data_IF_159161466866
#
_entry.id   IF_159161466866
#
_cell.length_a   1.000
_cell.length_b   1.000
_cell.length_c   1.000
_cell.angle_alpha   90.00
_cell.angle_beta   90.00
_cell.angle_gamma   90.00
#
_symmetry.space_group_name_H-M   'P 1'
#
loop_
_entity.id
_entity.type
_entity.pdbx_description
1 polymer ?
#
# COMPACT_ATOMS: atom_id res chain seq x y z
N UNK A 1 -2.79 -23.02 -32.17
CA UNK A 1 -2.99 -21.42 -32.56
C UNK A 1 -2.78 -20.50 -31.02
N UNK A 2 -1.80 -19.74 -31.28
CA UNK A 2 -1.57 -19.58 -30.08
C UNK A 2 -2.84 -18.75 -29.04
N UNK A 3 -2.89 -19.38 -27.48
CA UNK A 3 -3.64 -18.66 -26.95
C UNK A 3 -3.34 -17.50 -25.93
N UNK A 4 -2.44 -16.86 -26.80
CA UNK A 4 -1.64 -15.82 -26.19
C UNK A 4 -2.99 -14.77 -26.15
N UNK A 5 -3.34 -13.71 -25.08
CA UNK A 5 -4.00 -12.52 -25.22
C UNK A 5 -3.60 -11.72 -26.40
N UNK A 6 -4.47 -10.71 -27.10
CA UNK A 6 -3.71 -10.19 -27.86
C UNK A 6 -3.23 -9.13 -27.46
N UNK A 7 -1.71 -8.87 -27.57
CA UNK A 7 -0.52 -7.93 -27.13
C UNK A 7 -0.39 -6.55 -27.64
N UNK A 8 -1.88 -6.00 -26.95
CA UNK A 8 -1.81 -4.54 -27.81
C UNK A 8 -1.58 -3.60 -27.00
N UNK A 9 -0.66 -2.55 -27.08
CA UNK A 9 0.03 -1.97 -26.06
C UNK A 9 -1.84 -0.95 -26.09
N UNK A 10 -1.48 0.26 -24.77
CA UNK A 10 -2.72 1.31 -24.91
C UNK A 10 -2.02 2.76 -24.58
N UNK A 11 -2.21 3.75 -24.41
CA UNK A 11 -2.40 5.00 -24.15
C UNK A 11 -2.63 4.87 -23.25
N UNK A 12 -1.60 5.37 -22.19
CA UNK A 12 -1.55 5.23 -20.90
C UNK A 12 -2.07 6.79 -20.15
N UNK A 13 -1.77 7.95 -21.26
CA UNK A 13 -1.85 8.81 -20.88
C UNK A 13 -3.66 9.68 -20.75
N UNK A 14 -4.38 9.06 -22.14
CA UNK A 14 -5.87 8.58 -22.36
C UNK A 14 -6.03 7.52 -21.14
N UNK A 15 -5.44 6.48 -20.72
CA UNK A 15 -6.05 5.98 -19.71
C UNK A 15 -6.41 6.68 -18.38
N UNK A 16 -5.42 7.57 -17.70
CA UNK A 16 -5.63 8.10 -16.62
C UNK A 16 -6.59 8.83 -16.70
N UNK A 17 -6.56 9.69 -17.97
CA UNK A 17 -8.33 10.52 -17.86
C UNK A 17 -9.36 10.07 -18.00
N UNK A 18 -9.49 8.43 -18.67
CA UNK A 18 -10.70 7.82 -18.47
C UNK A 18 -11.01 7.24 -16.97
N UNK A 19 -9.76 7.13 -16.49
CA UNK A 19 -9.97 6.44 -14.71
C UNK A 19 -9.85 7.67 -13.98
N UNK A 20 -9.66 8.61 -13.91
CA UNK A 20 -9.04 10.05 -13.05
C UNK A 20 -10.45 10.02 -11.59
N UNK A 21 -11.86 9.72 -11.75
CA UNK A 21 -12.38 9.90 -11.16
C UNK A 21 -12.55 8.80 -10.05
N UNK A 22 -11.67 7.05 -10.31
CA UNK A 22 -11.80 6.29 -10.00
C UNK A 22 -10.02 6.12 -8.83
N UNK A 23 -9.51 6.73 -9.72
CA UNK A 23 -8.42 7.32 -8.66
C UNK A 23 -8.44 7.98 -7.43
N UNK A 24 -9.56 9.19 -7.44
CA UNK A 24 -9.84 9.53 -6.59
C UNK A 24 -10.74 9.39 -5.11
N UNK A 25 -11.21 8.22 -5.47
CA UNK A 25 -12.00 7.72 -4.65
C UNK A 25 -11.54 6.58 -3.50
N UNK A 26 -11.68 7.01 -2.15
CA UNK A 26 -11.44 6.88 -1.03
C UNK A 26 -11.60 5.18 -0.97
N UNK A 27 -11.65 4.24 -0.06
CA UNK A 27 -10.39 4.51 0.63
C UNK A 27 -8.70 5.08 -0.19
N UNK A 28 -8.89 4.38 -1.17
CA UNK A 28 -7.59 3.74 -1.49
C UNK A 28 -7.63 3.76 -3.23
N UNK A 29 -7.51 5.17 -4.02
CA UNK A 29 -8.00 4.98 -5.58
C UNK A 29 -6.85 4.39 -5.77
N UNK A 30 -6.26 2.94 -5.73
CA UNK A 30 -6.34 1.85 -6.55
C UNK A 30 -6.59 1.20 -8.30
N UNK A 31 -6.07 0.91 -8.74
CA UNK A 31 -6.34 0.82 -10.14
C UNK A 31 -5.64 -0.27 -11.02
N UNK A 32 -5.94 -1.46 -11.04
CA UNK A 32 -4.50 -2.54 -11.48
C UNK A 32 -4.82 -2.13 -13.46
N UNK A 33 -3.40 -1.97 -14.01
CA UNK A 33 -3.48 -1.79 -15.09
C UNK A 33 -3.74 -2.87 -16.19
N UNK A 34 -3.17 -4.25 -15.68
CA UNK A 34 -3.27 -5.20 -16.35
C UNK A 34 -4.18 -6.58 -15.22
N UNK A 35 -5.37 -6.81 -15.92
CA UNK A 35 -6.08 -7.56 -14.62
C UNK A 35 -5.64 -9.40 -15.24
N UNK A 36 -5.06 -9.19 -16.71
CA UNK A 36 -4.97 -10.48 -17.02
C UNK A 36 -3.40 -10.95 -17.18
N UNK A 37 -2.82 -10.26 -16.43
CA UNK A 37 -1.32 -10.91 -16.00
C UNK A 37 -1.06 -11.47 -15.09
N UNK A 38 -0.30 -12.87 -15.67
CA UNK A 38 0.18 -14.03 -14.73
C UNK A 38 1.68 -13.53 -13.48
N UNK A 39 0.72 -12.79 -12.52
CA UNK A 39 1.58 -12.67 -11.49
C UNK A 39 1.85 -11.73 -10.85
N UNK A 40 2.35 -10.32 -12.29
CA UNK A 40 2.87 -9.35 -11.56
C UNK A 40 2.12 -8.46 -11.41
N UNK A 41 2.00 -7.63 -10.29
CA UNK A 41 0.94 -6.41 -10.13
C UNK A 41 1.26 -5.28 -11.27
N UNK A 42 0.71 -4.50 -11.74
CA UNK A 42 1.09 -3.22 -12.28
C UNK A 42 -0.47 -2.08 -11.29
N UNK A 43 -0.21 -1.31 -10.69
CA UNK A 43 -0.85 -0.80 -10.37
C UNK A 43 -0.71 0.83 -10.51
N UNK A 44 -2.10 1.55 -11.01
CA UNK A 44 -2.01 3.10 -10.71
C UNK A 44 -2.62 3.33 -9.79
N UNK A 45 -1.91 4.54 -8.60
CA UNK A 45 -2.29 4.56 -7.23
C UNK A 45 -2.42 6.01 -7.46
N UNK A 46 -3.55 6.50 -7.05
CA UNK A 46 -3.75 7.99 -6.72
C UNK A 46 -4.00 8.44 -5.53
N UNK A 47 -4.14 10.16 -5.57
CA UNK A 47 -4.14 10.48 -3.68
C UNK A 47 -5.43 11.05 -4.43
N UNK A 48 -6.38 11.57 -2.64
CA UNK A 48 -5.40 11.65 -1.63
C UNK A 48 -5.73 9.53 -1.25
N UNK A 49 -4.15 9.21 -0.51
CA UNK A 49 -4.54 8.50 0.15
C UNK A 49 -3.48 8.41 1.23
N UNK A 50 -4.12 8.01 2.42
CA UNK A 50 -3.20 7.91 2.95
C UNK A 50 -3.48 6.98 4.41
N UNK A 51 -2.75 6.06 5.07
CA UNK A 51 -2.88 4.95 5.58
C UNK A 51 -2.13 4.59 6.90
N UNK A 52 -2.58 4.01 7.77
CA UNK A 52 -1.68 3.69 8.73
C UNK A 52 -1.37 2.07 9.39
N UNK A 53 -2.10 1.54 8.52
CA UNK A 53 -1.08 0.33 8.34
C UNK A 53 0.11 0.32 7.52
N UNK A 54 1.10 -0.86 7.56
CA UNK A 54 2.48 -1.02 7.34
C UNK A 54 2.16 -2.33 6.77
N UNK A 55 2.73 -2.43 5.36
CA UNK A 55 2.98 -3.54 4.36
C UNK A 55 4.23 -4.82 4.95
N UNK A 56 3.90 -5.60 4.70
CA UNK A 56 5.27 -6.37 4.78
C UNK A 56 5.40 -7.50 3.81
N UNK A 57 5.95 -6.97 2.24
CA UNK A 57 5.66 -7.48 1.43
C UNK A 57 6.75 -8.79 1.25
N UNK A 58 6.64 -9.98 0.96
CA UNK A 58 7.24 -10.96 0.35
C UNK A 58 8.23 -10.55 -0.12
N UNK A 59 7.75 -9.70 -1.60
CA UNK A 59 8.35 -9.35 -2.83
C UNK A 59 9.01 -8.37 -2.86
N UNK A 60 9.52 -7.84 -4.04
CA UNK A 60 10.43 -6.29 -4.43
C UNK A 60 8.99 -5.83 -4.98
N UNK A 61 8.81 -4.46 -4.53
CA UNK A 61 7.88 -3.07 -5.07
C UNK A 61 8.86 -1.78 -5.92
N UNK A 62 8.67 -1.77 -6.97
CA UNK A 62 8.96 -0.99 -7.99
C UNK A 62 7.84 -0.07 -7.65
N UNK A 63 8.50 1.51 -7.09
CA UNK A 63 7.00 2.83 -7.38
C UNK A 63 7.81 4.05 -8.54
N UNK A 64 7.09 4.76 -9.10
CA UNK A 64 7.13 5.80 -9.73
C UNK A 64 6.55 6.50 -9.93
N UNK A 65 6.84 7.83 -8.81
CA UNK A 65 6.12 8.71 -8.71
C UNK A 65 5.69 10.14 -9.98
N UNK A 66 4.02 9.88 -10.60
CA UNK A 66 4.49 10.06 -11.77
C UNK A 66 3.90 11.57 -12.14
N UNK A 67 3.21 12.08 -10.64
CA UNK A 67 2.93 13.45 -10.52
C UNK A 67 2.63 13.40 -9.03
N UNK A 68 3.26 14.83 -8.79
CA UNK A 68 3.12 14.96 -7.66
C UNK A 68 3.63 14.13 -6.26
N UNK A 69 4.17 14.61 -5.49
CA UNK A 69 5.14 14.13 -4.36
C UNK A 69 4.34 12.31 -3.26
N UNK A 70 4.76 11.86 -3.03
CA UNK A 70 4.29 10.49 -2.22
C UNK A 70 5.83 10.53 -1.38
N UNK A 71 5.11 10.28 0.00
CA UNK A 71 5.79 9.86 1.16
C UNK A 71 5.95 8.23 1.30
N UNK A 72 6.94 7.20 1.71
CA UNK A 72 7.09 6.26 1.82
C UNK A 72 7.43 6.01 3.40
N UNK A 73 6.34 6.18 4.45
CA UNK A 73 6.96 5.52 5.38
C UNK A 73 7.30 4.02 5.85
N UNK A 74 9.06 3.99 6.59
CA UNK A 74 9.63 2.92 6.62
C UNK A 74 9.67 2.46 8.16
N UNK A 75 9.20 1.08 8.74
CA UNK A 75 9.27 0.79 10.01
C UNK A 75 10.39 -0.15 10.29
N UNK A 76 11.73 0.02 10.53
CA UNK A 76 12.60 -0.64 10.35
C UNK A 76 13.68 -0.40 12.19
N UNK A 77 13.98 -1.39 12.43
CA UNK A 77 15.29 -0.97 13.63
C UNK A 77 14.71 -0.78 14.70
N UNK A 78 13.05 -1.15 15.02
CA UNK A 78 11.96 0.00 16.43
C UNK A 78 11.98 1.40 15.77
N UNK A 79 11.88 1.55 14.51
CA UNK A 79 12.17 3.42 14.39
C UNK A 79 11.06 3.35 13.35
N UNK A 80 10.26 4.43 13.19
CA UNK A 80 9.44 4.82 11.94
C UNK A 80 10.30 6.28 11.43
N UNK A 81 10.45 6.14 10.03
CA UNK A 81 11.12 7.12 9.43
C UNK A 81 10.41 7.21 8.12
N UNK A 82 10.74 8.37 7.39
CA UNK A 82 10.07 8.85 6.00
C UNK A 82 11.07 9.06 4.82
N UNK A 83 10.76 8.59 3.79
CA UNK A 83 11.40 8.22 2.93
C UNK A 83 10.55 9.03 1.78
N UNK A 84 10.89 10.40 1.03
CA UNK A 84 10.25 11.21 0.06
C UNK A 84 10.38 10.85 -0.80
N UNK A 85 9.36 10.49 -2.25
CA UNK A 85 9.24 9.91 -3.54
C UNK A 85 8.89 11.31 -3.85
N UNK A 86 10.02 11.86 -4.46
CA UNK A 86 9.47 13.08 -5.34
C UNK A 86 8.74 12.99 -6.57
N UNK A 87 7.90 13.87 -7.49
CA UNK A 87 7.63 13.72 -8.72
C UNK A 87 8.95 14.08 -9.73
N UNK A 88 8.51 12.88 -10.90
CA UNK A 88 9.55 11.97 -11.83
C UNK A 88 10.74 11.20 -10.87
N UNK A 89 10.55 10.55 -10.11
CA UNK A 89 11.29 9.70 -8.83
C UNK A 89 10.85 7.86 -8.86
N UNK A 90 11.69 7.78 -9.23
CA UNK A 90 11.35 6.34 -9.13
C UNK A 90 12.28 5.77 -7.55
N UNK A 91 11.39 4.55 -6.84
CA UNK A 91 11.93 3.74 -5.78
C UNK A 91 11.89 2.47 -5.86
N UNK A 92 13.04 1.20 -5.51
CA UNK A 92 12.85 0.16 -5.45
C UNK A 92 13.01 -0.19 -3.73
N UNK A 93 11.84 -0.78 -3.09
CA UNK A 93 11.23 -1.29 -2.47
C UNK A 93 12.02 -2.93 -2.05
N UNK A 94 12.81 -3.59 -1.37
CA UNK A 94 13.03 -4.89 -1.01
C UNK A 94 12.50 -5.13 -0.04
N UNK A 95 12.40 -6.92 -0.48
CA UNK A 95 11.45 -7.92 0.35
C UNK A 95 11.19 -7.50 1.80
N UNK A 96 9.90 -8.06 2.41
CA UNK A 96 10.11 -7.50 3.90
C UNK A 96 10.88 -6.43 4.32
N UNK A 97 10.45 -4.95 3.51
CA UNK A 97 11.26 -3.69 4.41
C UNK A 97 9.26 -3.24 4.94
N UNK A 98 8.87 -3.16 5.85
CA UNK A 98 7.99 -2.50 6.43
C UNK A 98 7.32 -1.19 5.66
N UNK A 99 6.26 -1.06 5.18
CA UNK A 99 6.48 -0.08 4.46
C UNK A 99 4.97 0.82 4.50
N UNK A 100 4.74 1.83 4.66
CA UNK A 100 3.16 2.56 4.00
C UNK A 100 3.59 3.54 3.61
N UNK A 101 3.01 3.32 1.96
CA UNK A 101 2.78 4.63 1.12
C UNK A 101 1.77 5.61 1.47
N UNK A 102 2.13 7.06 1.41
CA UNK A 102 1.25 7.94 1.84
C UNK A 102 1.13 8.81 0.97
N UNK A 103 -0.07 9.63 0.13
CA UNK A 103 -0.07 10.39 -1.52
C UNK A 103 -1.19 11.32 -0.77
N UNK A 104 -1.07 12.08 0.17
CA UNK A 104 -2.02 13.39 0.64
C UNK A 104 -2.86 14.17 0.30
N UNK A 105 -2.02 14.22 -1.03
CA UNK A 105 -2.52 14.81 -1.60
C UNK A 105 -2.93 14.81 -3.38
N UNK A 106 -4.57 15.58 -3.52
CA UNK A 106 -5.47 15.12 -4.30
C UNK A 106 -4.70 15.54 -5.67
N UNK A 107 -4.42 14.28 -6.47
CA UNK A 107 -4.27 14.29 -8.19
C UNK A 107 -2.71 14.24 -8.30
N UNK A 108 -2.17 13.66 -6.99
CA UNK A 108 -0.66 12.83 -7.46
C UNK A 108 -1.19 11.42 -7.72
N UNK A 109 -0.49 11.10 -8.74
CA UNK A 109 -0.23 9.71 -9.56
C UNK A 109 0.69 9.04 -9.44
N UNK A 110 0.59 8.04 -8.69
CA UNK A 110 1.78 6.98 -8.77
C UNK A 110 1.57 5.30 -9.20
N UNK A 111 2.96 4.77 -9.94
CA UNK A 111 2.67 3.61 -10.27
C UNK A 111 3.36 2.83 -8.99
N UNK A 112 2.76 1.42 -8.97
CA UNK A 112 3.46 0.37 -8.18
C UNK A 112 4.10 -1.06 -9.14
N UNK A 113 5.02 -1.62 -9.48
CA UNK A 113 4.86 -3.14 -9.66
C UNK A 113 5.53 -3.81 -8.66
N UNK A 114 4.75 -4.65 -8.48
CA UNK A 114 5.44 -5.59 -7.32
C UNK A 114 5.56 -7.19 -8.18
N UNK A 115 6.43 -7.93 -7.65
CA UNK A 115 6.85 -8.93 -8.25
C UNK A 115 6.12 -9.97 -8.34
N UNK A 116 5.72 -10.85 -8.59
CA UNK A 116 5.27 -12.57 -8.81
C UNK A 116 5.46 -13.34 -7.18
N UNK A 117 4.06 -13.68 -6.68
CA UNK A 117 4.46 -13.98 -5.60
C UNK A 117 4.40 -15.53 -6.00
N UNK A 118 5.48 -16.05 -5.10
CA UNK A 118 5.25 -17.52 -5.15
C UNK A 118 4.36 -18.46 -4.15
N UNK A 119 3.83 -19.98 -4.63
CA UNK A 119 3.08 -20.00 -3.89
C UNK A 119 3.28 -20.50 -2.40
N UNK A 120 2.70 -19.93 -1.21
CA UNK A 120 2.91 -20.81 0.48
C UNK A 120 3.72 -18.94 0.39
N UNK A 121 4.22 -17.99 -0.11
CA UNK A 121 4.48 -16.72 0.74
C UNK A 121 3.54 -16.08 1.61
N UNK A 122 4.20 -15.64 2.72
CA UNK A 122 3.18 -15.02 3.77
C UNK A 122 3.44 -13.47 3.87
N UNK A 123 2.26 -12.38 3.25
CA UNK A 123 2.40 -11.23 3.29
C UNK A 123 1.81 -10.49 5.00
N UNK A 124 2.50 -9.69 5.86
CA UNK A 124 2.13 -9.27 7.19
C UNK A 124 1.47 -7.94 6.94
N UNK A 125 0.32 -7.61 7.58
CA UNK A 125 0.11 -6.71 7.44
C UNK A 125 0.15 -5.79 9.18
N UNK A 126 1.09 -4.78 9.74
CA UNK A 126 1.07 -4.48 10.97
C UNK A 126 0.71 -3.23 11.39
N UNK A 127 0.03 -2.59 12.78
CA UNK A 127 0.38 -1.54 13.05
C UNK A 127 1.21 -1.16 13.96
N UNK A 128 1.94 0.43 13.68
CA UNK A 128 2.27 0.95 15.21
C UNK A 128 1.99 1.82 15.90
N UNK A 129 2.63 1.70 17.13
CA UNK A 129 2.04 3.04 17.64
C UNK A 129 2.31 4.09 17.28
N UNK A 130 1.54 5.07 17.70
CA UNK A 130 1.69 6.48 17.05
C UNK A 130 2.55 7.23 18.43
N UNK A 131 2.58 6.76 19.45
CA UNK A 131 3.13 7.53 20.48
C UNK A 131 5.06 7.04 20.59
N UNK A 132 4.85 5.81 20.57
CA UNK A 132 6.37 5.18 20.93
C UNK A 132 6.70 3.88 19.66
N UNK A 133 6.50 3.90 18.88
CA UNK A 133 6.45 3.18 17.65
C UNK A 133 6.83 1.86 17.73
N UNK A 134 6.17 1.20 18.88
CA UNK A 134 6.38 -0.25 18.95
C UNK A 134 5.22 -0.92 18.72
N UNK A 135 5.49 -2.19 17.89
CA UNK A 135 3.86 -2.96 17.26
C UNK A 135 3.12 -3.21 18.01
N UNK A 136 1.89 -2.73 17.62
CA UNK A 136 0.64 -3.08 18.13
C UNK A 136 0.14 -3.86 18.04
N UNK A 137 0.10 -4.39 16.63
CA UNK A 137 -0.68 -5.97 16.05
C UNK A 137 0.33 -6.17 14.86
N UNK A 138 0.16 -7.95 14.64
CA UNK A 138 0.14 -8.03 13.22
C UNK A 138 -0.49 -8.82 13.23
N UNK A 139 -0.63 -8.86 11.20
CA UNK A 139 -1.85 -10.31 10.57
C UNK A 139 -1.01 -10.33 10.24
N UNK A 140 -1.09 -11.77 9.13
CA UNK A 140 -0.14 -12.85 8.67
C UNK A 140 -1.30 -13.30 7.60
N UNK A 141 -1.47 -13.38 6.75
CA UNK A 141 -2.16 -14.21 5.15
C UNK A 141 -0.95 -14.41 4.20
N UNK A 142 -1.84 -15.88 3.75
CA UNK A 142 -0.79 -16.24 2.54
C UNK A 142 -1.86 -15.86 1.39
N UNK A 143 -1.86 -15.70 0.37
CA UNK A 143 -2.03 -14.60 -1.01
C UNK A 143 -1.84 -15.78 -1.88
N UNK A 144 -2.95 -16.68 -2.30
CA UNK A 144 -2.77 -17.34 -3.59
C UNK A 144 -3.54 -16.49 -4.98
N UNK A 145 -3.14 -15.94 -5.94
CA UNK A 145 -3.18 -15.00 -6.96
C UNK A 145 -3.59 -13.36 -6.42
N UNK A 146 -3.37 -12.69 -7.51
CA UNK A 146 -3.57 -11.39 -7.45
C UNK A 146 -5.08 -11.27 -6.82
N UNK A 147 -6.40 -12.32 -6.80
CA UNK A 147 -7.24 -11.36 -6.30
C UNK A 147 -7.37 -11.64 -4.77
N UNK A 148 -6.17 -12.40 -4.03
CA UNK A 148 -6.04 -12.91 -2.60
C UNK A 148 -6.34 -11.68 -1.71
N UNK A 149 -5.17 -10.69 -2.06
CA UNK A 149 -5.33 -9.76 -1.43
C UNK A 149 -6.58 -8.75 -1.39
N UNK A 150 -6.89 -8.47 -2.53
CA UNK A 150 -8.22 -7.52 -2.52
C UNK A 150 -9.34 -8.35 -1.83
N UNK A 151 -9.56 -9.26 -1.83
CA UNK A 151 -10.77 -9.95 -0.91
C UNK A 151 -9.97 -10.22 0.78
N UNK A 152 -8.79 -10.34 0.87
CA UNK A 152 -8.41 -10.71 2.39
C UNK A 152 -8.59 -9.22 3.22
N UNK A 153 -7.92 -8.25 2.40
CA UNK A 153 -7.78 -6.75 3.14
C UNK A 153 -8.98 -6.16 4.14
N UNK A 154 -10.42 -6.37 3.17
CA UNK A 154 -11.32 -5.94 4.28
C UNK A 154 -11.29 -6.74 5.72
N UNK A 155 -11.33 -8.05 5.77
CA UNK A 155 -11.48 -8.71 6.90
C UNK A 155 -10.36 -8.27 7.79
N UNK A 156 -9.07 -8.43 7.50
CA UNK A 156 -7.78 -7.75 8.01
C UNK A 156 -8.29 -6.74 9.17
N UNK A 157 -8.58 -5.41 8.20
CA UNK A 157 -8.76 -4.21 8.51
C UNK A 157 -9.99 -4.46 9.56
N UNK A 158 -11.28 -5.28 9.29
CA UNK A 158 -11.98 -5.00 10.02
C UNK A 158 -11.60 -5.12 11.86
N UNK A 159 -11.33 -6.94 11.72
CA UNK A 159 -10.49 -7.58 13.09
C UNK A 159 -9.27 -6.45 13.61
N UNK A 160 -8.76 -6.24 12.97
CA UNK A 160 -8.51 -4.77 13.66
C UNK A 160 -8.83 -3.42 14.58
N UNK A 161 -9.51 -3.18 13.56
CA UNK A 161 -10.78 -2.08 14.01
C UNK A 161 -11.83 -2.40 14.73
N UNK A 162 -12.19 -2.90 14.77
CA UNK A 162 -13.31 -3.50 16.16
C UNK A 162 -12.25 -3.75 17.17
N UNK A 163 -11.59 -4.36 17.42
CA UNK A 163 -10.69 -4.63 18.63
C UNK A 163 -9.98 -3.51 19.23
N UNK A 164 -10.63 -3.20 20.10
CA UNK A 164 -10.02 -2.52 21.46
C UNK A 164 -8.81 -2.54 22.06
N UNK A 165 -8.84 -4.35 22.45
CA UNK A 165 -7.50 -5.03 22.94
C UNK A 165 -6.57 -5.08 21.74
N UNK A 166 -6.36 -5.46 20.86
CA UNK A 166 -5.77 -5.35 19.34
C UNK A 166 -5.34 -4.38 19.19
N UNK A 167 -6.06 -3.09 19.13
CA UNK A 167 -5.66 -1.83 19.36
C UNK A 167 -4.76 -0.80 20.16
N UNK A 168 -4.92 -1.62 21.56
CA UNK A 168 -4.30 -1.01 22.56
C UNK A 168 -2.41 -1.18 22.70
N UNK A 169 -1.60 -0.30 22.50
CA UNK A 169 0.03 -1.08 22.66
C UNK A 169 0.35 -1.07 23.83
N UNK A 170 1.13 -2.36 24.00
CA UNK A 170 1.17 -2.87 24.92
C UNK A 170 2.55 -2.31 25.64
N UNK A 171 3.28 -1.44 25.21
CA UNK A 171 4.33 -0.63 25.82
C UNK A 171 4.01 -0.10 26.70
N UNK A 172 3.27 1.46 25.96
CA UNK A 172 2.67 2.37 26.41
C UNK A 172 1.56 2.87 26.50
N UNK A 173 -0.01 1.38 26.66
CA UNK A 173 -0.97 1.85 26.60
C UNK A 173 -1.82 2.70 25.84
N UNK A 174 -1.36 3.35 24.77
CA UNK A 174 -1.63 4.46 24.03
C UNK A 174 -2.71 3.30 23.01
N UNK A 175 -4.15 3.36 22.57
CA UNK A 175 -4.37 3.16 21.68
C UNK A 175 -4.86 3.39 20.13
N UNK A 176 -4.18 2.68 19.49
CA UNK A 176 -4.74 3.05 17.92
C UNK A 176 -5.64 3.51 17.52
N UNK A 177 -5.86 4.74 16.74
CA UNK A 177 -7.27 4.85 16.11
C UNK A 177 -7.71 4.38 15.27
N UNK A 178 -7.57 3.05 14.89
CA UNK A 178 -8.27 2.32 14.16
C UNK A 178 -8.11 2.76 12.71
N UNK A 179 -9.80 3.23 12.13
CA UNK A 179 -10.67 3.85 11.12
C UNK A 179 -10.15 5.17 11.01
N UNK A 180 -9.79 5.63 12.67
CA UNK A 180 -9.90 7.04 12.76
C UNK A 180 -8.52 8.05 11.94
N UNK A 181 -8.55 9.25 12.01
CA UNK A 181 -7.30 9.53 11.13
C UNK A 181 -6.24 9.57 11.86
N UNK A 182 -5.04 9.21 11.39
CA UNK A 182 -3.51 9.81 11.72
C UNK A 182 -3.49 10.79 12.68
N UNK A 183 -2.56 11.07 13.35
CA UNK A 183 -2.10 11.98 14.18
C UNK A 183 -1.84 13.05 13.38
N UNK A 184 -1.63 14.64 13.71
CA UNK A 184 -1.72 15.48 13.25
C UNK A 184 -0.29 15.68 12.68
N UNK A 185 0.74 15.75 11.62
CA UNK A 185 2.42 15.67 11.33
C UNK A 185 2.38 14.02 10.77
N UNK A 186 1.77 12.98 10.90
CA UNK A 186 1.87 11.81 10.61
C UNK A 186 2.42 11.96 8.71
N UNK A 187 1.96 12.47 7.94
CA UNK A 187 2.06 12.82 7.06
C UNK A 187 2.84 14.60 6.47
N UNK A 188 4.18 14.08 6.37
CA UNK A 188 4.13 16.35 5.75
C UNK A 188 5.36 15.76 4.87
N UNK A 189 5.08 16.88 3.46
CA UNK A 189 5.24 16.96 2.24
C UNK A 189 5.19 18.00 1.98
#
# INVERSE_FOLDING_TARGET
>A
MSNHPTLKPFNFQKWLAENADKLKQPPVGNQLLHKDGDGMIVMVVGGPNTRCDFHDDPVEEWFFQQKGDMMIKIADGGKIYDVPVREGEVFMLPPHVRHAPQRPKEGSIGIVVEAPRQPGMKEGFEWFCFNCEALVHREEVTLDGTDGIVSALPKIYEAFHSNIEARTCKTCGEVHPGKGKPPQGWVQL
#
